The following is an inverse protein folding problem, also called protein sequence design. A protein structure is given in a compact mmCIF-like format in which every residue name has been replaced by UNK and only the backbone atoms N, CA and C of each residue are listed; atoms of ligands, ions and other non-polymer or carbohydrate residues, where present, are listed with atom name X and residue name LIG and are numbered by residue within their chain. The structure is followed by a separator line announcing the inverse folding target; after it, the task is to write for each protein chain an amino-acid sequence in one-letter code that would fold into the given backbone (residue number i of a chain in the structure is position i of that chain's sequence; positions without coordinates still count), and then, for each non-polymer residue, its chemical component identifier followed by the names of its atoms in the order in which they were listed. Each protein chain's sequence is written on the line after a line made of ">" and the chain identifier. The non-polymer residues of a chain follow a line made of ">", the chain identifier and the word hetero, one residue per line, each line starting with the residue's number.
data_IF_084998904950
#
_entry.id   IF_084998904950
#
_cell.length_a   1.000
_cell.length_b   1.000
_cell.length_c   1.000
_cell.angle_alpha   90.00
_cell.angle_beta   90.00
_cell.angle_gamma   90.00
#
_symmetry.space_group_name_H-M   'P 1'
#
loop_
_entity.id
_entity.type
_entity.pdbx_description
1 polymer ?
#
# COMPACT_ATOMS: atom_id res chain seq x y z
N UNK A 1 21.11 7.95 12.58
CA UNK A 1 20.61 7.85 11.21
C UNK A 1 19.62 7.12 11.01
N UNK A 2 18.11 7.84 11.85
CA UNK A 2 16.98 7.42 11.23
C UNK A 2 15.81 8.69 11.30
N UNK A 3 16.38 9.56 11.79
CA UNK A 3 14.95 11.08 11.79
C UNK A 3 14.04 10.52 10.04
N UNK A 4 14.38 9.73 9.35
CA UNK A 4 13.53 9.25 8.25
C UNK A 4 12.57 8.44 8.56
N UNK A 5 12.84 7.59 9.00
CA UNK A 5 12.35 6.54 9.92
C UNK A 5 11.53 6.55 10.99
N UNK A 6 12.03 7.59 11.37
CA UNK A 6 11.40 8.09 12.88
C UNK A 6 9.64 9.12 12.27
N UNK A 7 10.15 9.80 11.55
CA UNK A 7 8.87 10.60 10.57
C UNK A 7 8.03 9.60 10.09
N UNK A 8 8.62 8.07 9.68
CA UNK A 8 7.81 7.32 9.35
C UNK A 8 6.96 6.75 10.42
N UNK A 9 7.57 6.42 11.52
CA UNK A 9 6.89 5.81 12.51
C UNK A 9 6.04 6.32 13.58
N UNK A 10 5.84 8.17 13.04
CA UNK A 10 5.04 9.07 13.54
C UNK A 10 3.77 9.30 12.86
N UNK A 11 3.72 8.61 11.68
CA UNK A 11 2.43 8.76 10.89
C UNK A 11 1.47 7.90 11.67
N UNK A 12 0.14 8.35 11.24
CA UNK A 12 -0.78 7.82 12.08
C UNK A 12 -0.94 6.13 11.01
N UNK A 13 -0.98 4.91 11.85
CA UNK A 13 -1.25 3.62 11.31
C UNK A 13 -2.57 3.19 10.50
N UNK A 14 -3.38 4.61 10.39
CA UNK A 14 -4.58 4.44 9.27
C UNK A 14 -3.93 5.28 7.74
N UNK A 15 -2.84 5.91 7.71
CA UNK A 15 -2.64 6.37 6.36
C UNK A 15 -1.24 5.47 5.81
N UNK A 16 -0.79 4.67 6.84
CA UNK A 16 0.17 4.09 5.96
C UNK A 16 -0.50 2.67 5.72
N UNK A 17 -1.31 2.17 6.06
CA UNK A 17 -2.30 1.01 6.32
C UNK A 17 -2.77 1.31 4.72
N UNK A 18 -4.03 2.49 4.99
CA UNK A 18 -4.70 3.14 3.71
C UNK A 18 -3.69 3.45 2.55
N UNK A 19 -2.23 3.68 2.64
CA UNK A 19 -1.68 3.84 1.36
C UNK A 19 -1.37 2.80 0.93
N UNK A 20 -1.00 1.39 1.84
CA UNK A 20 -0.57 -0.07 1.71
C UNK A 20 -1.91 -0.47 0.90
N UNK A 21 -3.39 -0.24 1.19
CA UNK A 21 -4.03 -0.32 0.54
C UNK A 21 -4.33 0.36 -1.00
N UNK A 22 -4.64 1.57 -0.88
CA UNK A 22 -4.74 2.40 -2.02
C UNK A 22 -4.20 1.92 -3.06
N UNK A 23 -3.08 2.57 -2.86
CA UNK A 23 -1.97 2.24 -4.03
C UNK A 23 -1.72 1.05 -4.77
N UNK A 24 -1.26 -0.06 -4.34
CA UNK A 24 -1.77 -1.22 -5.17
C UNK A 24 -3.06 -1.04 -6.01
N UNK A 25 -4.08 -1.16 -5.36
CA UNK A 25 -5.25 -1.03 -5.65
C UNK A 25 -5.34 0.02 -7.02
N UNK A 26 -4.95 1.44 -6.95
CA UNK A 26 -5.07 2.14 -7.92
C UNK A 26 -3.92 2.08 -9.20
N UNK A 27 -3.35 1.35 -8.90
CA UNK A 27 -1.74 1.04 -9.50
C UNK A 27 -2.44 0.09 -10.67
N UNK A 28 -3.04 -1.36 -9.70
CA UNK A 28 -3.47 -2.00 -10.98
C UNK A 28 -4.82 -2.33 -11.75
N UNK A 29 -5.66 -0.99 -11.30
CA UNK A 29 -6.56 -0.69 -11.56
C UNK A 29 -7.17 0.16 -12.80
N UNK A 30 -5.77 1.33 -12.48
CA UNK A 30 -5.94 2.50 -13.29
C UNK A 30 -4.97 2.86 -13.84
N UNK A 31 -3.51 2.10 -13.80
CA UNK A 31 -2.19 2.56 -14.03
C UNK A 31 -1.48 3.70 -13.11
N UNK A 32 -2.19 3.90 -12.10
CA UNK A 32 -2.12 5.17 -11.35
C UNK A 32 -0.40 5.03 -10.83
N UNK A 33 0.07 3.95 -10.79
CA UNK A 33 1.34 3.47 -10.32
C UNK A 33 2.51 3.93 -11.09
N UNK A 34 1.96 4.88 -12.38
CA UNK A 34 3.50 5.29 -13.30
C UNK A 34 3.82 6.20 -12.00
N UNK A 35 2.69 7.35 -11.47
CA UNK A 35 2.76 8.18 -10.67
C UNK A 35 3.08 8.10 -9.46
N UNK A 36 2.97 7.14 -8.95
CA UNK A 36 2.65 6.59 -7.17
C UNK A 36 3.03 4.79 -7.07
N UNK A 37 4.12 4.53 -7.25
CA UNK A 37 4.32 3.59 -6.95
C UNK A 37 3.77 2.49 -6.05
N UNK A 38 2.95 1.40 -5.99
CA UNK A 38 2.31 1.17 -4.67
C UNK A 38 3.23 -0.29 -4.17
N UNK A 39 4.51 0.07 -4.68
CA UNK A 39 5.04 -1.28 -3.81
C UNK A 39 5.87 -0.19 -3.19
N UNK A 40 6.33 0.69 -2.76
CA UNK A 40 7.39 2.04 -2.51
C UNK A 40 5.55 2.00 -0.88
N UNK A 41 4.93 2.08 -0.94
CA UNK A 41 3.71 2.42 -0.11
C UNK A 41 3.79 0.87 0.93
N UNK A 42 3.88 -0.46 -0.11
CA UNK A 42 3.64 -1.33 1.40
C UNK A 42 5.02 -1.84 1.86
N UNK A 43 6.38 -1.57 0.62
CA UNK A 43 7.64 -1.67 1.64
C UNK A 43 7.55 -0.23 2.70
N UNK A 44 7.15 0.66 2.44
CA UNK A 44 7.15 1.47 3.70
C UNK A 44 5.95 1.24 5.15
N UNK A 45 5.31 0.43 4.67
CA UNK A 45 4.41 0.01 5.46
C UNK A 45 4.90 -1.50 6.57
N UNK A 46 6.01 -2.14 5.51
CA UNK A 46 6.61 -2.97 6.09
C UNK A 46 7.63 -2.68 6.66
N UNK A 47 8.88 -1.59 6.77
CA UNK A 47 9.35 -1.07 7.34
C UNK A 47 8.85 -0.22 8.45
N UNK A 48 7.87 0.33 8.58
CA UNK A 48 7.12 0.62 10.16
C UNK A 48 6.73 -0.39 10.80
N UNK A 49 6.00 -2.00 10.26
CA UNK A 49 5.88 -3.10 10.85
C UNK A 49 7.35 -3.49 11.67
N UNK A 50 7.99 -3.67 11.02
CA UNK A 50 9.33 -3.64 11.66
C UNK A 50 9.67 -3.37 12.98
N UNK A 51 9.22 -1.98 12.79
CA UNK A 51 9.65 -1.44 14.15
C UNK A 51 8.29 -1.35 15.09
N UNK A 52 8.02 -2.34 15.07
CA UNK A 52 6.75 -2.40 15.91
C UNK A 52 5.84 -1.11 15.91
N UNK A 53 5.34 -0.47 15.02
CA UNK A 53 4.72 0.92 15.00
C UNK A 53 3.28 0.35 14.00
N UNK A 54 3.27 -1.05 13.53
CA UNK A 54 2.10 -1.70 13.16
C UNK A 54 1.74 -3.27 13.22
N UNK A 55 1.42 -3.53 13.19
CA UNK A 55 1.26 -5.32 12.84
C UNK A 55 1.63 -5.97 11.71
N UNK A 56 2.51 -6.71 11.49
CA UNK A 56 3.06 -7.16 10.24
C UNK A 56 1.81 -7.74 9.65
N UNK A 57 1.04 -8.46 10.10
CA UNK A 57 -0.11 -9.21 9.83
C UNK A 57 -1.17 -8.38 8.94
N UNK A 58 -1.33 -7.18 9.43
CA UNK A 58 -2.74 -6.40 8.93
C UNK A 58 -1.78 -5.67 7.72
N UNK A 59 -0.27 -4.96 8.37
CA UNK A 59 -0.13 -4.78 6.61
C UNK A 59 -0.07 -5.57 5.42
N UNK A 60 0.07 -7.44 5.24
CA UNK A 60 0.27 -8.33 4.90
C UNK A 60 -1.24 -8.22 4.39
N UNK A 61 -2.37 -8.48 4.80
CA UNK A 61 -3.96 -8.49 5.10
C UNK A 61 -4.17 -7.15 3.88
N UNK A 62 -4.09 -6.05 3.98
CA UNK A 62 -4.34 -4.40 3.83
C UNK A 62 -3.88 -4.75 2.53
N UNK A 63 -2.42 -4.84 2.15
CA UNK A 63 -1.83 -4.93 1.03
C UNK A 63 -2.56 -5.78 -0.26
N UNK A 64 -2.50 -7.34 0.39
CA UNK A 64 -3.02 -8.06 -0.13
C UNK A 64 -4.56 -8.18 -1.01
N UNK A 65 -4.94 -7.26 0.20
CA UNK A 65 -6.40 -6.50 -0.59
C UNK A 65 -6.29 -5.82 -1.24
N UNK A 66 -5.76 -4.30 -1.43
CA UNK A 66 -5.62 -3.91 -2.16
C UNK A 66 -5.19 -4.17 -3.27
N UNK A 67 -4.16 -5.11 -4.00
CA UNK A 67 -3.79 -5.60 -4.90
C UNK A 67 -5.02 -6.52 -5.50
N UNK A 68 -5.51 -7.40 -4.65
CA UNK A 68 -6.49 -8.12 -5.46
C UNK A 68 -7.85 -7.43 -6.33
N UNK A 69 -8.31 -6.44 -5.18
CA UNK A 69 -9.51 -5.67 -5.70
C UNK A 69 -8.45 -4.48 -7.01
N UNK A 70 -7.60 -4.32 -6.87
CA UNK A 70 -6.98 -3.30 -7.88
C UNK A 70 -6.96 -4.19 -9.26
N UNK A 71 -6.52 -5.41 -8.93
CA UNK A 71 -6.49 -6.57 -10.01
C UNK A 71 -7.57 -6.91 -10.77
N UNK A 72 -8.55 -7.23 -9.49
CA UNK A 72 -10.09 -7.70 -10.47
C UNK A 72 -11.02 -6.31 -11.01
N UNK A 73 -10.90 -5.09 -10.54
CA UNK A 73 -11.00 -3.91 -11.11
C UNK A 73 -10.41 -3.69 -12.49
N UNK A 74 -9.20 -3.24 -12.53
CA UNK A 74 -8.29 -3.73 -13.66
C UNK A 74 -8.55 -4.43 -14.75
N UNK A 75 -8.80 -6.11 -14.50
CA UNK A 75 -9.87 -6.70 -15.17
C UNK A 75 -11.30 -6.42 -15.95
N UNK A 76 -11.75 -6.04 -14.68
CA UNK A 76 -13.49 -6.02 -15.31
C UNK A 76 -13.35 -4.39 -16.15
N UNK A 77 -12.96 -3.49 -15.94
CA UNK A 77 -12.27 -2.25 -16.64
C UNK A 77 -11.83 -2.52 -18.27
N UNK A 78 -10.38 -3.57 -18.11
CA UNK A 78 -10.25 -3.87 -18.86
C UNK A 78 -11.12 -4.51 -20.61
N UNK A 79 -12.32 -5.61 -19.22
CA UNK A 79 -12.99 -6.55 -20.20
C UNK A 79 -14.15 -5.81 -21.09
N UNK A 80 -14.27 -4.63 -20.77
CA UNK A 80 -15.48 -4.17 -20.93
C UNK A 80 -15.22 -2.53 -21.83
N UNK A 81 -13.74 -2.19 -21.58
CA UNK A 81 -13.34 -0.84 -22.77
C UNK A 81 -12.21 -1.93 -24.06
#
# INVERSE_FOLDING_TARGET
>A
MNQALDWLVRLPAGVLLGAAFLLPLLEASAFVGIVFPGETAVLLAGVAAGQGALSLWLVILVASAGAIIGDSVGYQVGKHY
#
